data_IF_277595585541
#
_entry.id   IF_277595585541
#
_cell.length_a   1.000
_cell.length_b   1.000
_cell.length_c   1.000
_cell.angle_alpha   90.00
_cell.angle_beta   90.00
_cell.angle_gamma   90.00
#
_symmetry.space_group_name_H-M   'P 1'
#
loop_
_entity.id
_entity.type
_entity.pdbx_description
1 polymer ?
#
# COMPACT_ATOMS: atom_id res chain seq x y z
N UNK A 1 8.59 -1.81 -39.94
CA UNK A 1 7.34 -2.31 -39.79
C UNK A 1 6.95 -2.73 -38.00
N UNK A 2 6.38 -1.88 -37.59
CA UNK A 2 6.26 -2.40 -36.24
C UNK A 2 6.51 -3.52 -34.96
N UNK A 3 7.10 -3.70 -34.30
CA UNK A 3 6.37 -4.01 -32.79
C UNK A 3 6.96 -4.06 -31.21
N UNK A 4 6.58 -2.90 -30.74
CA UNK A 4 6.72 -2.14 -29.51
C UNK A 4 6.28 -2.88 -28.35
N UNK A 5 7.03 -4.37 -27.80
CA UNK A 5 6.24 -4.99 -26.89
C UNK A 5 7.51 -5.77 -26.67
N UNK A 6 8.42 -5.72 -25.52
CA UNK A 6 7.83 -5.71 -24.34
C UNK A 6 8.53 -5.43 -22.58
N UNK A 7 8.85 -3.54 -22.79
CA UNK A 7 9.45 -3.35 -22.18
C UNK A 7 8.17 -2.54 -21.37
N UNK A 8 7.83 -3.88 -20.15
CA UNK A 8 7.57 -4.05 -19.59
C UNK A 8 7.08 -5.26 -18.76
N UNK A 9 8.43 -5.95 -18.30
CA UNK A 9 8.21 -7.05 -17.48
C UNK A 9 7.33 -6.31 -16.62
N UNK A 10 5.93 -6.51 -15.81
CA UNK A 10 5.11 -6.72 -15.54
C UNK A 10 6.02 -7.79 -14.23
N UNK A 11 6.79 -7.23 -13.69
CA UNK A 11 6.83 -7.83 -12.29
C UNK A 11 5.81 -8.59 -11.68
N UNK A 12 5.76 -10.08 -12.04
CA UNK A 12 5.25 -11.21 -11.10
C UNK A 12 5.39 -10.74 -9.58
N UNK A 13 4.68 -10.29 -8.81
CA UNK A 13 3.95 -10.08 -7.50
C UNK A 13 3.29 -11.46 -7.13
N UNK A 14 4.29 -12.42 -7.19
CA UNK A 14 3.67 -13.42 -5.71
C UNK A 14 2.60 -13.02 -5.57
N UNK A 15 1.50 -13.67 -5.36
CA UNK A 15 0.28 -13.52 -4.41
C UNK A 15 0.52 -14.25 -3.27
N UNK A 16 1.74 -13.98 -2.47
CA UNK A 16 1.60 -14.17 -1.17
C UNK A 16 0.75 -13.82 -0.35
N UNK A 17 -0.12 -13.71 0.84
CA UNK A 17 -1.25 -13.52 1.24
C UNK A 17 -1.16 -12.05 1.84
N UNK A 18 -1.65 -10.60 0.93
CA UNK A 18 -0.89 -9.34 1.45
C UNK A 18 -0.78 -9.02 2.63
N UNK A 19 0.39 -9.03 3.33
CA UNK A 19 0.41 -8.24 4.73
C UNK A 19 -0.17 -7.51 4.44
N UNK A 20 -0.61 -6.71 5.92
CA UNK A 20 -1.40 -5.02 5.38
C UNK A 20 -0.31 -4.21 4.85
N UNK A 21 1.05 -3.90 4.99
CA UNK A 21 1.80 -3.62 4.79
C UNK A 21 2.14 -3.41 3.10
N UNK A 22 1.77 -4.82 2.58
CA UNK A 22 1.75 -4.71 0.99
C UNK A 22 1.03 -4.29 0.39
N UNK A 23 -0.17 -4.41 0.92
CA UNK A 23 -1.88 -4.16 0.63
C UNK A 23 -1.34 -2.22 0.38
N UNK A 24 -0.79 -1.42 0.89
CA UNK A 24 -0.44 -0.15 1.10
C UNK A 24 0.27 0.14 0.04
N UNK A 25 1.64 -0.21 0.16
CA UNK A 25 3.27 -0.02 -0.80
C UNK A 25 2.23 -0.10 -2.47
N UNK A 26 1.37 -1.27 -2.34
CA UNK A 26 1.21 -1.90 -3.77
C UNK A 26 -0.06 -0.92 -4.11
N UNK A 27 -0.86 -0.58 -3.35
CA UNK A 27 -1.88 0.88 -3.61
C UNK A 27 -0.98 2.10 -3.35
N UNK A 28 0.38 2.28 -2.81
CA UNK A 28 1.28 3.59 -3.22
C UNK A 28 1.45 3.39 -4.67
N UNK A 29 2.12 2.08 -5.31
CA UNK A 29 2.56 1.97 -6.67
C UNK A 29 1.35 2.16 -7.66
N UNK A 30 0.57 1.75 -7.98
CA UNK A 30 -1.32 1.96 -8.61
C UNK A 30 -1.26 3.27 -8.86
N UNK A 31 -1.36 3.95 -7.52
CA UNK A 31 -1.56 5.58 -7.57
C UNK A 31 -0.86 5.97 -7.47
N UNK A 32 0.56 6.20 -7.57
CA UNK A 32 1.34 7.03 -7.15
C UNK A 32 1.61 7.79 -6.21
N UNK A 33 0.70 7.65 -5.24
CA UNK A 33 1.27 7.51 -3.58
C UNK A 33 2.44 7.90 -3.29
N UNK A 34 2.93 9.18 -2.37
CA UNK A 34 3.20 9.27 -1.50
C UNK A 34 3.65 9.25 0.04
N UNK A 35 4.59 8.77 0.52
CA UNK A 35 4.87 8.83 1.83
C UNK A 35 3.57 9.68 2.79
N UNK A 36 4.14 11.00 2.56
CA UNK A 36 3.28 12.08 2.59
C UNK A 36 1.97 12.52 2.49
N UNK A 37 1.35 11.66 1.62
CA UNK A 37 -0.09 11.29 0.75
C UNK A 37 -0.77 10.53 2.04
N UNK A 38 -0.06 9.63 2.67
CA UNK A 38 -0.38 8.38 3.96
C UNK A 38 -0.46 9.40 4.73
N UNK A 39 -0.14 10.46 5.46
CA UNK A 39 0.21 10.79 6.38
C UNK A 39 -1.08 11.47 7.00
N UNK A 40 -2.07 12.28 5.98
CA UNK A 40 -3.46 12.23 7.04
C UNK A 40 -4.46 11.03 7.59
N UNK A 41 -4.04 9.82 6.97
CA UNK A 41 -4.50 8.86 7.28
C UNK A 41 -3.52 7.95 8.33
N UNK A 42 -2.70 7.98 8.44
CA UNK A 42 -1.71 7.23 9.61
C UNK A 42 -1.40 8.52 10.77
N UNK A 43 -0.39 9.61 9.93
CA UNK A 43 -0.22 10.26 11.32
C UNK A 43 1.60 11.02 10.45
N UNK A 44 2.17 11.20 11.32
CA UNK A 44 3.37 11.68 10.94
C UNK A 44 4.59 11.00 10.24
N UNK A 45 4.76 11.41 9.25
CA UNK A 45 5.42 10.56 7.97
C UNK A 45 6.65 9.70 8.84
N UNK A 46 7.17 9.81 9.87
CA UNK A 46 8.19 8.80 10.86
C UNK A 46 7.06 7.35 11.15
N UNK A 47 5.91 7.73 11.53
CA UNK A 47 5.04 6.44 11.60
C UNK A 47 4.16 5.71 10.84
N UNK A 48 4.36 6.51 9.41
CA UNK A 48 4.49 6.00 8.11
C UNK A 48 5.63 5.42 7.52
N UNK A 49 6.82 5.40 7.74
CA UNK A 49 7.82 4.65 7.65
C UNK A 49 7.89 3.59 8.59
N UNK A 50 7.57 3.75 9.86
CA UNK A 50 7.08 2.70 10.73
C UNK A 50 6.74 1.21 10.54
N UNK A 51 5.19 1.42 10.09
CA UNK A 51 4.21 1.07 9.02
C UNK A 51 4.69 0.34 8.35
N UNK A 52 5.64 1.11 7.34
CA UNK A 52 5.66 0.24 6.33
C UNK A 52 7.32 -0.74 6.09
N UNK A 53 7.77 -0.39 7.54
CA UNK A 53 9.04 -1.40 8.00
C UNK A 53 8.59 -2.52 8.90
N UNK A 54 7.31 -2.44 9.06
CA UNK A 54 6.47 -3.63 9.98
C UNK A 54 7.33 -3.33 11.59
N UNK A 55 7.64 -2.05 11.78
CA UNK A 55 8.18 -1.87 13.09
C UNK A 55 6.71 -1.85 14.31
N UNK A 56 5.97 -1.57 13.40
CA UNK A 56 4.54 -0.94 14.12
C UNK A 56 3.24 -1.48 13.56
N UNK A 57 2.06 -2.30 13.86
CA UNK A 57 1.07 -2.57 13.90
C UNK A 57 -0.03 -1.48 13.16
N UNK A 58 -0.55 -1.96 11.96
CA UNK A 58 -1.83 -0.63 11.87
C UNK A 58 -2.64 -1.11 13.36
N UNK A 59 -3.40 0.06 13.70
CA UNK A 59 -4.59 0.29 14.40
C UNK A 59 -5.87 0.43 13.08
N UNK A 60 -6.98 -0.46 13.98
CA UNK A 60 -8.08 -0.13 13.22
C UNK A 60 -9.00 1.29 12.99
N UNK A 61 -8.46 1.98 13.48
CA UNK A 61 -8.58 3.73 13.03
C UNK A 61 -7.94 4.16 12.41
N UNK A 62 -6.76 3.65 11.64
CA UNK A 62 -5.82 3.84 10.79
C UNK A 62 -6.05 3.22 9.35
N UNK A 63 -7.10 1.90 9.27
CA UNK A 63 -7.31 0.76 8.63
C UNK A 63 -8.42 1.66 8.28
N UNK A 64 -9.83 2.05 9.00
CA UNK A 64 -10.79 2.66 8.30
C UNK A 64 -9.92 4.09 7.73
N UNK A 65 -9.36 5.01 8.01
CA UNK A 65 -8.73 5.95 7.44
C UNK A 65 -8.07 5.61 5.67
N UNK A 66 -7.40 4.97 5.95
CA UNK A 66 -6.46 4.67 4.85
C UNK A 66 -7.79 3.75 3.85
N UNK A 67 -8.90 3.21 4.26
CA UNK A 67 -10.03 2.80 3.05
C UNK A 67 -10.60 3.75 2.78
N UNK A 68 -10.86 5.07 3.56
CA UNK A 68 -11.85 6.07 3.39
C UNK A 68 -11.14 6.99 2.46
N UNK A 69 -9.89 7.16 2.78
CA UNK A 69 -8.75 7.98 1.84
C UNK A 69 -8.37 7.75 0.51
N UNK A 70 -7.96 6.33 0.12
CA UNK A 70 -7.14 5.50 -0.28
C UNK A 70 -7.83 4.64 -1.67
N UNK A 71 -9.21 3.99 -0.67
CA UNK A 71 -10.11 3.40 -1.33
C UNK A 71 -9.23 1.63 -0.97
N UNK A 72 -8.16 1.73 -0.16
CA UNK A 72 -7.81 0.48 -0.32
C UNK A 72 -8.85 -0.75 0.98
N UNK A 73 -9.68 -1.68 0.30
CA UNK A 73 -10.08 -2.67 0.72
C UNK A 73 -10.06 -3.17 2.11
N UNK A 74 -10.39 -3.21 3.12
CA UNK A 74 -10.44 -3.40 4.59
C UNK A 74 -9.75 -4.50 4.66
N UNK A 75 -10.41 -5.99 3.60
CA UNK A 75 -10.06 -7.49 3.41
C UNK A 75 -8.54 -7.31 3.73
N UNK A 76 -8.33 -6.61 2.48
CA UNK A 76 -6.45 -6.09 2.16
C UNK A 76 -5.88 -5.97 3.48
N UNK A 77 -6.03 -4.84 4.44
CA UNK A 77 -5.46 -4.65 5.41
C UNK A 77 -5.63 -4.91 6.87
N UNK A 78 -6.97 -5.85 6.66
CA UNK A 78 -6.76 -6.86 7.98
C UNK A 78 -6.51 -8.14 7.92
N UNK A 79 -6.02 -8.75 6.87
CA UNK A 79 -5.12 -9.98 7.05
C UNK A 79 -5.39 -10.99 8.06
N UNK A 80 -5.98 -11.67 7.38
CA UNK A 80 -6.72 -12.85 8.62
C UNK A 80 -5.74 -13.09 9.83
#
# INVERSE_FOLDING_TARGET
>A
MCLLIAEYEKKHYPIEPPTPIEAIKFRMEQQGLTVKDLEPAIGKSNRVYEILNGTRNLTLPMIRRLHAQFGIPLESLIGA
#
